data_IF_060319953100
#
_entry.id   IF_060319953100
#
_cell.length_a   1.000
_cell.length_b   1.000
_cell.length_c   1.000
_cell.angle_alpha   90.00
_cell.angle_beta   90.00
_cell.angle_gamma   90.00
#
_symmetry.space_group_name_H-M   'P 1'
#
loop_
_entity.id
_entity.type
_entity.pdbx_description
1 polymer ?
#
# COMPACT_ATOMS: atom_id res chain seq x y z
N UNK A 1 -23.78 0.66 10.49
CA UNK A 1 -24.78 1.05 9.71
C UNK A 1 -24.78 1.38 8.35
N UNK A 2 -24.92 0.69 7.21
CA UNK A 2 -24.45 0.69 6.19
C UNK A 2 -25.00 0.83 4.92
N UNK A 3 -25.23 1.29 3.93
CA UNK A 3 -26.09 1.30 2.53
C UNK A 3 -25.12 0.10 1.61
N UNK A 4 -26.22 -0.76 1.38
CA UNK A 4 -26.07 -1.90 0.50
C UNK A 4 -26.55 -1.49 -1.16
N UNK A 5 -26.01 -2.26 -2.17
CA UNK A 5 -26.50 -2.36 -3.70
C UNK A 5 -27.13 -3.49 -4.04
N UNK A 6 -28.04 -3.67 -4.27
CA UNK A 6 -28.58 -4.98 -4.31
C UNK A 6 -28.66 -5.28 -5.93
N UNK A 7 -28.85 -6.81 -5.71
CA UNK A 7 -28.41 -7.01 -7.33
C UNK A 7 -29.80 -6.06 -8.59
N UNK A 8 -30.78 -5.46 -8.15
CA UNK A 8 -31.15 -4.51 -9.44
C UNK A 8 -30.43 -3.90 -9.64
N UNK A 9 -28.84 -3.44 -9.26
CA UNK A 9 -28.44 -2.89 -10.31
C UNK A 9 -28.32 -2.83 -11.36
N UNK A 10 -27.97 -1.73 -12.61
CA UNK A 10 -28.02 -1.78 -13.86
C UNK A 10 -26.69 -1.03 -14.19
N UNK A 11 -25.78 -1.18 -13.41
CA UNK A 11 -24.41 -0.34 -13.42
C UNK A 11 -24.55 1.07 -14.08
N UNK A 12 -25.49 1.78 -13.53
CA UNK A 12 -25.45 3.46 -13.94
C UNK A 12 -24.57 4.26 -13.35
N UNK A 13 -23.82 4.05 -12.55
CA UNK A 13 -23.15 4.59 -11.63
C UNK A 13 -23.54 6.51 -11.02
N UNK A 14 -24.70 6.85 -11.37
CA UNK A 14 -25.14 8.02 -10.56
C UNK A 14 -24.28 7.81 -8.74
N UNK A 15 -24.69 6.45 -8.27
CA UNK A 15 -24.44 6.99 -6.85
C UNK A 15 -22.98 7.33 -6.69
N UNK A 16 -21.77 7.05 -7.40
CA UNK A 16 -20.47 7.45 -7.42
C UNK A 16 -19.94 8.51 -7.24
N UNK A 17 -20.82 8.99 -7.64
CA UNK A 17 -20.10 10.67 -8.28
C UNK A 17 -21.15 11.60 -6.95
N UNK A 18 -21.80 10.77 -6.19
CA UNK A 18 -22.97 11.85 -4.91
C UNK A 18 -21.79 11.18 -3.87
N UNK A 19 -20.91 10.01 -3.71
CA UNK A 19 -20.48 9.59 -2.14
C UNK A 19 -19.07 10.04 -1.45
N UNK A 20 -19.83 11.39 -0.51
CA UNK A 20 -19.11 12.05 -0.09
C UNK A 20 -17.61 11.52 0.44
N UNK A 21 -17.83 9.88 0.66
CA UNK A 21 -16.09 9.14 1.30
C UNK A 21 -15.77 8.18 -0.05
N UNK A 22 -16.38 8.14 -1.31
CA UNK A 22 -15.94 7.27 -2.71
C UNK A 22 -16.10 6.17 -2.07
N UNK A 23 -17.16 5.54 -1.24
CA UNK A 23 -16.95 4.24 -0.92
C UNK A 23 -17.65 3.09 -1.68
N UNK A 24 -18.13 3.45 -2.85
CA UNK A 24 -18.32 2.90 -3.65
C UNK A 24 -17.93 2.50 -5.46
N UNK A 25 -17.77 1.33 -5.26
CA UNK A 25 -16.93 1.10 -6.66
C UNK A 25 -17.50 -0.08 -7.30
N UNK A 26 -16.75 -0.22 -8.41
CA UNK A 26 -17.13 -1.75 -9.45
C UNK A 26 -15.70 -2.41 -9.85
N UNK A 27 -15.60 -3.54 -10.62
CA UNK A 27 -14.22 -3.89 -11.28
C UNK A 27 -14.41 -4.46 -12.58
N UNK A 28 -13.92 -3.81 -13.47
CA UNK A 28 -14.07 -4.41 -15.17
C UNK A 28 -15.03 -5.61 -15.36
N UNK A 29 -16.41 -5.97 -15.80
CA UNK A 29 -17.07 -6.62 -15.86
C UNK A 29 -17.86 -7.38 -15.08
N UNK A 30 -17.72 -6.69 -13.65
CA UNK A 30 -18.47 -6.93 -12.78
C UNK A 30 -19.80 -6.41 -13.01
N UNK A 31 -20.85 -7.61 -12.36
CA UNK A 31 -22.35 -7.47 -12.52
C UNK A 31 -22.83 -6.26 -11.61
N UNK A 32 -22.65 -5.60 -10.95
CA UNK A 32 -22.94 -4.64 -10.27
C UNK A 32 -21.95 -3.78 -9.37
N UNK A 33 -22.57 -2.91 -9.52
CA UNK A 33 -21.67 -1.73 -8.14
C UNK A 33 -21.50 -2.42 -6.58
N UNK A 34 -20.73 -2.01 -5.77
CA UNK A 34 -20.88 -2.60 -4.21
C UNK A 34 -20.17 -1.33 -3.88
N UNK A 35 -20.81 -1.36 -2.47
CA UNK A 35 -20.88 0.15 -1.16
C UNK A 35 -19.54 -0.50 0.01
N UNK A 36 -18.35 -0.12 0.19
CA UNK A 36 -17.85 -0.76 1.14
C UNK A 36 -18.34 -0.31 2.51
N UNK A 37 -18.41 -1.26 3.04
CA UNK A 37 -19.52 -1.18 4.82
C UNK A 37 -19.23 -0.89 5.56
N UNK A 38 -17.42 -0.65 6.11
CA UNK A 38 -15.90 -0.22 6.48
C UNK A 38 -15.82 1.50 6.43
N UNK A 39 -16.49 2.03 5.37
CA UNK A 39 -15.91 3.24 5.07
C UNK A 39 -17.49 4.02 4.72
N UNK A 40 -18.43 3.29 4.49
CA UNK A 40 -19.68 4.15 4.10
C UNK A 40 -19.89 4.66 5.92
N UNK A 41 -20.38 6.18 5.19
CA UNK A 41 -21.05 7.12 6.19
C UNK A 41 -22.38 7.30 6.90
N UNK A 42 -23.75 6.63 6.17
CA UNK A 42 -24.44 6.23 6.36
C UNK A 42 -25.39 7.51 5.76
N UNK A 43 -24.89 8.57 4.74
CA UNK A 43 -25.50 9.99 4.46
C UNK A 43 -26.65 9.45 3.14
N UNK A 44 -27.17 8.61 2.95
CA UNK A 44 -28.58 8.14 2.24
C UNK A 44 -28.36 8.95 1.23
N UNK A 45 -27.39 9.52 0.59
CA UNK A 45 -26.84 10.10 -0.74
C UNK A 45 -26.85 8.96 -2.29
N UNK A 46 -26.64 8.10 -1.52
CA UNK A 46 -26.55 7.23 -3.03
C UNK A 46 -27.82 6.76 -3.35
N UNK A 47 -28.57 6.46 -1.96
CA UNK A 47 -29.94 5.73 -2.64
C UNK A 47 -30.98 6.63 -3.59
N UNK A 48 -31.24 7.80 -2.66
CA UNK A 48 -31.94 9.33 -3.30
C UNK A 48 -31.64 9.23 -5.11
N UNK A 49 -30.44 9.30 -5.25
CA UNK A 49 -29.97 9.35 -6.66
C UNK A 49 -30.01 7.68 -7.73
N UNK A 50 -30.21 6.86 -6.96
CA UNK A 50 -30.63 5.52 -7.65
C UNK A 50 -31.43 5.48 -8.57
N UNK A 51 -31.90 5.35 -10.22
CA UNK A 51 -32.55 5.50 -11.10
C UNK A 51 -33.42 4.16 -11.06
N UNK A 52 -32.85 3.06 -10.70
CA UNK A 52 -33.52 1.58 -10.57
C UNK A 52 -33.70 1.31 -8.99
N UNK A 53 -33.67 1.76 -7.89
CA UNK A 53 -33.78 1.33 -6.72
C UNK A 53 -33.25 0.50 -6.50
N UNK A 54 -32.45 0.56 -6.12
CA UNK A 54 -31.29 -0.69 -6.19
C UNK A 54 -30.61 -0.72 -4.51
N UNK A 55 -30.45 0.81 -4.09
CA UNK A 55 -30.00 0.85 -2.92
C UNK A 55 -30.12 0.77 -1.60
N UNK A 56 -30.55 0.05 -0.63
CA UNK A 56 -30.92 -0.01 0.49
C UNK A 56 -29.89 0.27 1.47
N UNK A 57 -30.64 0.77 2.88
CA UNK A 57 -29.82 0.85 4.09
C UNK A 57 -29.75 -0.99 4.64
N UNK A 58 -28.62 -1.13 5.43
CA UNK A 58 -28.68 -3.00 5.35
C UNK A 58 -29.74 -3.07 6.32
N UNK A 59 -30.26 -2.13 7.61
CA UNK A 59 -31.68 -2.67 7.92
C UNK A 59 -32.98 -2.97 7.43
N UNK A 60 -32.74 -2.13 5.93
CA UNK A 60 -34.34 -2.19 5.05
C UNK A 60 -34.21 -3.05 3.86
N UNK A 61 -33.11 -3.64 3.84
CA UNK A 61 -32.90 -4.65 2.88
C UNK A 61 -33.99 -5.58 2.54
N UNK A 62 -34.81 -5.73 1.08
CA UNK A 62 -36.31 -6.85 1.28
C UNK A 62 -35.15 -8.33 1.68
N UNK A 63 -35.97 -9.65 1.89
CA UNK A 63 -35.78 -10.41 2.28
C UNK A 63 -34.87 -11.14 0.93
N UNK A 64 -35.24 -11.18 -0.55
CA UNK A 64 -35.35 -11.48 -1.02
C UNK A 64 -33.60 -11.08 -1.57
N UNK A 65 -33.10 -9.87 -1.08
CA UNK A 65 -31.76 -9.63 -1.42
C UNK A 65 -31.22 -9.47 -0.01
N UNK A 66 -31.49 -10.20 0.99
CA UNK A 66 -30.65 -9.79 1.89
C UNK A 66 -28.84 -10.61 1.62
N UNK A 67 -28.88 -11.40 0.99
CA UNK A 67 -27.89 -11.65 0.27
C UNK A 67 -26.66 -10.43 -0.09
N UNK A 68 -27.63 -9.80 -0.45
CA UNK A 68 -26.45 -8.40 -1.10
C UNK A 68 -25.72 -7.60 0.27
N UNK A 69 -26.31 -7.73 1.39
CA UNK A 69 -25.17 -7.48 2.21
C UNK A 69 -24.21 -7.75 2.78
N UNK A 70 -24.12 -9.27 2.46
CA UNK A 70 -22.56 -9.85 2.49
C UNK A 70 -21.96 -9.70 0.84
N UNK A 71 -22.73 -9.80 -0.10
CA UNK A 71 -21.97 -9.49 -1.36
C UNK A 71 -21.28 -8.33 -1.54
N UNK A 72 -21.95 -7.12 -0.98
CA UNK A 72 -21.03 -6.04 -1.15
C UNK A 72 -19.99 -6.11 -0.12
N UNK A 73 -19.90 -6.46 1.13
CA UNK A 73 -18.78 -6.56 1.83
C UNK A 73 -17.95 -7.97 1.40
N UNK A 74 -18.13 -8.48 0.50
CA UNK A 74 -17.20 -9.65 0.41
C UNK A 74 -16.54 -9.11 -0.96
N UNK A 75 -16.85 -8.33 -1.31
CA UNK A 75 -16.60 -7.61 -2.70
C UNK A 75 -15.09 -6.95 -2.25
N UNK A 76 -15.47 -6.01 -1.20
CA UNK A 76 -14.34 -5.51 -0.95
C UNK A 76 -13.02 -5.88 0.11
N UNK A 77 -13.29 -6.92 0.68
CA UNK A 77 -12.41 -8.28 1.30
C UNK A 77 -11.66 -8.94 0.53
N UNK A 78 -12.13 -9.08 -0.51
CA UNK A 78 -11.81 -9.85 -2.19
C UNK A 78 -10.87 -8.55 -2.65
N UNK A 79 -11.12 -7.39 -3.15
CA UNK A 79 -10.75 -5.94 -3.82
C UNK A 79 -10.36 -5.18 -3.18
N UNK A 80 -10.23 -4.85 -1.95
CA UNK A 80 -9.59 -3.98 -0.80
C UNK A 80 -8.02 -4.10 -1.38
N UNK A 81 -7.60 -3.42 -2.01
CA UNK A 81 -6.46 -2.93 -1.95
C UNK A 81 -6.40 -2.54 -0.25
N UNK A 82 -5.31 -3.03 0.46
CA UNK A 82 -4.98 -3.00 1.22
C UNK A 82 -4.69 -1.41 1.84
N UNK A 83 -5.83 -0.84 2.52
CA UNK A 83 -5.65 0.36 2.95
C UNK A 83 -5.31 0.34 4.27
N UNK A 84 -3.60 0.70 4.80
CA UNK A 84 -3.31 0.50 5.69
C UNK A 84 -1.73 -0.03 6.16
N UNK A 85 -1.05 -0.06 6.54
CA UNK A 85 0.63 -0.39 6.70
C UNK A 85 0.35 -1.76 5.95
N UNK A 86 1.55 -2.11 5.54
CA UNK A 86 2.36 -3.49 4.77
C UNK A 86 1.75 -4.22 5.91
N UNK A 87 1.14 -5.35 5.40
CA UNK A 87 0.92 -6.19 6.58
C UNK A 87 2.27 -7.19 7.25
N UNK A 88 2.17 -7.79 8.85
CA UNK A 88 3.46 -7.87 8.74
C UNK A 88 4.02 -9.32 8.35
N UNK A 89 3.29 -9.90 7.77
CA UNK A 89 3.43 -11.61 7.08
C UNK A 89 4.01 -11.08 5.64
N UNK A 90 3.03 -10.18 4.85
CA UNK A 90 3.88 -9.62 3.69
C UNK A 90 5.06 -9.10 3.59
N UNK A 91 5.12 -8.07 4.22
CA UNK A 91 6.65 -7.24 4.86
C UNK A 91 7.15 -8.06 5.44
N UNK A 92 7.04 -9.85 6.01
CA UNK A 92 8.32 -10.46 6.51
C UNK A 92 8.84 -11.20 4.99
N UNK A 93 7.44 -11.69 4.38
CA UNK A 93 8.13 -12.46 2.48
C UNK A 93 8.70 -11.29 1.96
N UNK A 94 8.49 -9.90 2.35
CA UNK A 94 9.65 -9.19 1.39
C UNK A 94 10.60 -9.40 1.26
N UNK A 95 11.37 -9.01 2.47
CA UNK A 95 12.26 -9.27 3.48
C UNK A 95 13.31 -10.28 2.74
N UNK A 96 12.39 -11.57 2.99
CA UNK A 96 13.07 -13.32 2.46
C UNK A 96 13.38 -12.69 0.68
N UNK A 97 12.33 -12.00 0.29
CA UNK A 97 12.31 -12.28 -1.27
C UNK A 97 14.07 -11.61 -1.73
N UNK A 98 13.98 -10.24 -0.78
CA UNK A 98 15.65 -9.37 -1.15
C UNK A 98 16.51 -10.22 -0.51
N UNK A 99 16.60 -11.05 0.79
CA UNK A 99 17.29 -11.86 0.83
C UNK A 99 17.68 -13.34 -0.07
N UNK A 100 16.83 -13.44 -0.48
CA UNK A 100 16.74 -14.63 -1.64
C UNK A 100 17.61 -14.29 -2.58
N UNK A 101 17.72 -13.11 -3.59
CA UNK A 101 17.65 -12.00 -4.42
C UNK A 101 19.32 -12.17 -4.69
N UNK A 102 19.44 -11.56 -3.00
CA UNK A 102 21.18 -10.79 -2.42
C UNK A 102 22.15 -11.96 -2.75
N UNK A 103 21.56 -13.07 -2.12
CA UNK A 103 22.16 -14.56 -2.15
C UNK A 103 22.71 -15.19 -3.49
N UNK A 104 21.21 -15.13 -4.10
CA UNK A 104 22.08 -15.29 -5.91
C UNK A 104 22.82 -14.83 -6.24
N UNK A 105 23.63 -13.28 -6.02
CA UNK A 105 24.17 -12.00 -6.40
C UNK A 105 25.21 -12.28 -5.55
N UNK A 106 25.61 -13.39 -4.23
CA UNK A 106 26.76 -13.50 -3.68
C UNK A 106 26.92 -12.44 -2.55
N UNK A 107 25.84 -11.61 -2.43
CA UNK A 107 25.92 -10.25 -1.54
C UNK A 107 25.09 -10.48 0.06
N UNK A 108 25.48 -9.80 0.83
CA UNK A 108 25.21 -10.08 2.51
C UNK A 108 24.14 -8.45 2.54
N UNK A 109 23.24 -8.47 2.93
CA UNK A 109 22.33 -7.00 2.99
C UNK A 109 21.62 -7.09 4.42
N UNK A 110 21.15 -5.90 4.50
CA UNK A 110 19.85 -5.74 5.65
C UNK A 110 19.11 -5.27 4.66
N UNK A 111 17.79 -5.55 4.91
CA UNK A 111 15.90 -5.43 4.21
C UNK A 111 15.57 -4.82 5.78
N UNK A 112 14.68 -3.87 5.53
CA UNK A 112 14.05 -3.23 6.23
C UNK A 112 12.31 -2.51 5.77
N UNK A 113 11.74 -3.12 6.28
CA UNK A 113 9.80 -2.57 5.98
C UNK A 113 9.14 -1.74 7.05
N UNK A 114 8.87 -0.49 6.47
CA UNK A 114 8.71 0.10 7.59
C UNK A 114 6.79 0.70 7.23
N UNK A 115 6.36 1.07 7.82
CA UNK A 115 4.67 1.42 7.58
C UNK A 115 5.03 3.04 7.06
N UNK A 116 3.72 3.49 6.93
CA UNK A 116 3.84 5.02 5.89
C UNK A 116 3.73 6.31 6.62
N UNK A 117 4.09 5.56 8.83
CA UNK A 117 4.59 6.43 9.18
C UNK A 117 6.17 6.48 8.93
N UNK A 118 7.29 5.83 8.73
CA UNK A 118 7.85 5.02 8.84
C UNK A 118 8.95 4.64 9.45
N UNK A 119 8.04 4.10 10.75
CA UNK A 119 7.89 3.36 11.68
C UNK A 119 8.24 1.65 10.82
N UNK A 120 9.45 1.01 11.27
CA UNK A 120 10.04 -0.59 11.32
C UNK A 120 9.22 -1.40 11.51
N UNK A 121 8.35 -2.38 10.17
CA UNK A 121 7.31 -3.80 10.80
C UNK A 121 8.29 -4.80 10.70
N UNK A 122 9.63 -4.78 9.82
CA UNK A 122 10.38 -6.02 9.86
C UNK A 122 12.22 -5.72 9.63
N UNK A 123 13.13 -5.92 10.23
CA UNK A 123 14.17 -6.12 9.98
C UNK A 123 15.05 -6.88 9.41
N UNK A 124 15.33 -7.71 8.92
CA UNK A 124 16.08 -8.42 8.31
C UNK A 124 17.22 -8.31 7.82
N UNK A 125 18.00 -8.57 9.03
CA UNK A 125 20.16 -8.25 8.71
C UNK A 125 20.36 -9.92 8.25
N UNK A 126 21.15 -10.28 6.72
CA UNK A 126 21.45 -11.09 6.59
C UNK A 126 23.23 -11.52 7.75
N UNK A 127 23.35 -12.52 7.56
CA UNK A 127 24.53 -13.29 8.21
C UNK A 127 26.06 -12.45 7.21
N UNK A 128 26.76 -12.47 7.80
CA UNK A 128 27.71 -11.23 6.78
C UNK A 128 28.08 -10.18 6.49
N UNK A 129 26.44 -9.79 7.07
CA UNK A 129 26.16 -8.17 6.41
C UNK A 129 26.48 -7.39 7.44
N UNK A 130 27.27 -6.21 6.66
CA UNK A 130 28.34 -5.02 7.91
C UNK A 130 27.20 -4.47 9.06
N UNK A 131 27.63 -4.07 9.74
CA UNK A 131 26.97 -3.81 11.31
C UNK A 131 26.21 -2.53 10.70
N UNK A 132 26.45 -1.76 10.01
CA UNK A 132 26.18 -0.17 9.50
C UNK A 132 24.88 0.01 8.56
N UNK A 133 25.07 -1.62 7.82
CA UNK A 133 23.74 -1.81 6.61
C UNK A 133 22.28 -1.87 7.63
N UNK A 134 22.33 -1.63 8.38
CA UNK A 134 21.28 -1.78 9.32
C UNK A 134 20.11 -0.41 9.30
N UNK A 135 20.88 0.53 9.85
CA UNK A 135 21.11 2.04 9.85
C UNK A 135 20.35 2.41 8.84
N UNK A 136 21.72 2.49 7.57
CA UNK A 136 21.24 2.92 6.23
C UNK A 136 20.22 2.17 6.07
N UNK A 137 20.06 0.92 5.57
CA UNK A 137 18.29 0.67 5.06
C UNK A 137 17.50 1.15 5.49
N UNK A 138 17.38 1.12 6.95
CA UNK A 138 15.85 2.12 7.75
C UNK A 138 16.04 3.20 7.42
N UNK A 139 17.49 3.78 7.26
CA UNK A 139 16.89 5.55 7.04
C UNK A 139 16.66 5.63 5.61
N UNK A 140 17.22 4.17 4.49
CA UNK A 140 16.73 4.85 3.42
C UNK A 140 14.89 4.60 3.30
N UNK A 141 14.33 3.45 3.56
CA UNK A 141 13.01 3.01 4.07
C UNK A 141 12.31 4.32 4.58
N UNK A 142 12.45 4.64 6.12
CA UNK A 142 12.48 5.99 6.27
C UNK A 142 11.99 6.94 5.51
N UNK A 143 13.26 7.29 4.42
CA UNK A 143 13.08 8.39 3.54
C UNK A 143 12.24 8.01 2.34
N UNK A 144 11.87 6.86 1.84
CA UNK A 144 11.28 6.87 0.60
C UNK A 144 9.41 6.52 1.20
N UNK A 145 9.01 6.62 2.66
CA UNK A 145 8.25 6.42 3.33
C UNK A 145 7.93 8.32 3.62
N UNK A 146 8.40 9.04 3.79
CA UNK A 146 8.66 10.46 4.10
C UNK A 146 8.49 11.05 3.04
N UNK A 147 9.19 10.53 1.48
CA UNK A 147 8.56 11.30 0.63
C UNK A 147 8.06 11.20 -0.59
N UNK A 148 7.19 9.60 -0.21
CA UNK A 148 6.53 9.13 -1.34
C UNK A 148 7.14 8.47 -2.40
N UNK A 149 8.36 8.15 -2.75
CA UNK A 149 9.08 8.28 -3.82
C UNK A 149 10.46 7.14 -3.50
N UNK A 150 10.83 6.83 -4.81
CA UNK A 150 12.20 6.02 -4.34
C UNK A 150 13.46 6.92 -4.04
N UNK A 151 14.01 6.51 -3.17
CA UNK A 151 15.50 7.92 -2.52
C UNK A 151 16.50 7.67 -3.74
N UNK A 152 16.14 6.97 -4.86
CA UNK A 152 17.24 7.22 -6.42
C UNK A 152 17.44 8.94 -6.46
N UNK A 153 15.85 8.85 -6.77
CA UNK A 153 15.07 10.30 -7.15
C UNK A 153 15.51 11.42 -6.60
N UNK A 154 16.06 11.24 -4.99
CA UNK A 154 16.48 12.45 -4.23
C UNK A 154 17.90 12.62 -4.39
N UNK A 155 19.20 11.42 -5.20
CA UNK A 155 20.23 11.63 -4.88
C UNK A 155 20.85 13.10 -5.65
N UNK A 156 20.21 12.82 -7.35
CA UNK A 156 20.41 14.14 -8.00
C UNK A 156 20.44 15.57 -7.42
N UNK A 157 19.06 15.96 -6.13
CA UNK A 157 19.18 16.92 -5.16
C UNK A 157 19.70 17.31 -3.87
N UNK A 158 20.86 16.07 -3.63
CA UNK A 158 21.26 15.93 -1.78
C UNK A 158 22.03 17.13 -2.02
N UNK A 159 22.80 17.82 -3.08
CA UNK A 159 23.24 19.18 -2.67
C UNK A 159 22.44 20.37 -2.47
N UNK A 160 20.97 20.24 -2.61
CA UNK A 160 20.23 21.58 -2.67
C UNK A 160 20.09 21.77 -1.36
N UNK A 161 20.54 23.11 -1.43
CA UNK A 161 20.01 23.44 0.51
C UNK A 161 18.93 23.32 1.29
N UNK A 162 18.11 22.83 0.38
CA UNK A 162 16.41 22.51 1.58
C UNK A 162 16.71 21.02 1.63
N UNK A 163 17.44 20.32 1.20
CA UNK A 163 17.69 18.69 1.51
C UNK A 163 18.58 18.36 2.20
N UNK A 164 19.76 19.41 2.38
CA UNK A 164 20.33 19.40 3.28
C UNK A 164 19.82 19.60 4.65
N UNK A 165 19.22 20.52 4.59
CA UNK A 165 18.74 21.16 5.84
C UNK A 165 17.58 20.20 6.79
N UNK A 166 16.94 19.61 5.51
CA UNK A 166 16.24 18.56 6.36
C UNK A 166 17.02 17.01 6.77
N UNK A 167 18.12 16.72 5.94
CA UNK A 167 18.75 15.71 6.61
C UNK A 167 19.17 16.22 7.81
N UNK A 168 20.05 17.10 8.38
CA UNK A 168 20.64 18.11 9.37
C UNK A 168 18.90 18.18 10.84
N UNK A 169 18.10 18.26 10.27
CA UNK A 169 16.83 18.42 11.04
C UNK A 169 16.60 17.30 11.67
N UNK A 170 16.42 16.22 10.67
CA UNK A 170 16.42 14.90 10.81
C UNK A 170 17.26 13.84 11.32
N UNK A 171 18.40 14.60 12.12
CA UNK A 171 19.73 13.93 12.61
C UNK A 171 20.72 12.53 11.92
N UNK A 172 20.17 13.06 10.66
CA UNK A 172 20.93 12.11 9.82
C UNK A 172 19.69 11.04 8.82
N UNK A 173 18.86 10.64 9.26
CA UNK A 173 17.87 9.92 9.43
C UNK A 173 17.26 10.20 7.61
N UNK A 174 17.33 11.26 7.33
CA UNK A 174 16.80 11.48 5.90
C UNK A 174 18.18 10.87 4.79
N UNK A 175 18.50 10.10 4.26
CA UNK A 175 19.18 9.62 3.45
C UNK A 175 18.96 9.56 1.92
N UNK A 176 19.45 10.07 0.91
CA UNK A 176 19.38 10.81 -0.20
C UNK A 176 20.19 9.66 -1.04
N UNK A 177 19.69 8.90 -1.05
CA UNK A 177 21.12 7.67 -1.62
C UNK A 177 19.99 6.26 -1.65
N UNK A 178 20.66 5.66 -3.35
CA UNK A 178 19.27 5.04 -3.42
C UNK A 178 19.59 3.28 -2.89
N UNK A 179 18.10 2.96 -2.95
CA UNK A 179 18.08 1.59 -2.18
C UNK A 179 16.96 1.69 -1.18
N UNK A 180 16.07 2.83 -1.33
CA UNK A 180 14.60 2.89 -0.85
C UNK A 180 13.84 3.53 -1.66
N UNK A 181 12.50 2.45 -1.46
CA UNK A 181 11.34 2.65 -2.47
C UNK A 181 10.14 2.81 -1.89
N UNK A 182 9.18 3.36 -1.96
CA UNK A 182 7.76 3.72 -1.56
C UNK A 182 6.97 2.34 -1.80
N UNK A 183 5.97 2.15 -0.87
CA UNK A 183 5.47 1.03 -1.66
C UNK A 183 3.92 1.77 -1.73
N UNK A 184 3.51 1.90 -2.48
CA UNK A 184 1.94 2.70 -3.02
C UNK A 184 1.11 1.72 -3.35
N UNK A 185 0.02 1.72 -3.48
CA UNK A 185 -1.61 1.30 -4.03
C UNK A 185 -2.54 2.79 -4.46
N UNK A 186 -2.19 2.71 -5.87
CA UNK A 186 -2.47 4.11 -6.34
C UNK A 186 -2.35 5.18 -5.41
N UNK A 187 -2.80 6.26 -4.86
CA UNK A 187 -2.36 7.71 -4.32
C UNK A 187 -2.06 7.16 -2.93
N UNK A 188 -2.49 6.05 -2.35
CA UNK A 188 -2.29 5.47 -0.97
C UNK A 188 -0.84 5.25 -0.84
N UNK A 189 0.00 5.50 0.41
CA UNK A 189 0.96 5.13 0.72
C UNK A 189 1.34 4.05 1.94
N UNK A 190 1.39 2.68 1.61
CA UNK A 190 1.34 1.75 2.21
C UNK A 190 2.59 1.53 3.02
N UNK A 191 3.64 1.78 2.74
CA UNK A 191 4.82 2.28 3.52
C UNK A 191 5.99 2.28 2.92
N UNK A 192 7.18 1.84 2.79
CA UNK A 192 8.29 1.84 1.76
C UNK A 192 9.03 0.63 2.24
N UNK A 193 10.41 -0.23 1.40
CA UNK A 193 11.16 -1.15 1.49
C UNK A 193 12.41 -0.29 1.52
N UNK A 194 13.34 -0.61 2.45
CA UNK A 194 15.12 -0.24 2.47
C UNK A 194 15.72 -1.27 2.31
N UNK A 195 16.83 -1.45 1.66
CA UNK A 195 18.07 -2.36 1.32
C UNK A 195 19.28 -1.27 1.11
N UNK A 196 20.13 -1.97 2.39
CA UNK A 196 21.14 -2.03 2.42
C UNK A 196 22.74 -2.83 2.36
N UNK A 197 23.79 -2.72 1.82
CA UNK A 197 24.88 -3.87 1.80
C UNK A 197 25.23 -4.70 0.17
N UNK A 198 24.51 -3.76 -0.43
CA UNK A 198 25.67 -3.94 -2.18
C UNK A 198 26.88 -3.26 -2.12
N UNK A 199 27.51 -4.30 -3.03
CA UNK A 199 28.75 -2.87 -3.47
C UNK A 199 28.84 -1.85 -3.89
N UNK A 200 27.65 -2.16 -5.15
CA UNK A 200 27.10 -0.97 -6.09
C UNK A 200 25.84 -0.49 -5.45
N UNK A 201 25.60 0.69 -5.63
CA UNK A 201 24.36 1.18 -5.12
C UNK A 201 23.20 1.04 -5.98
N UNK A 202 22.77 0.60 -7.22
CA UNK A 202 22.19 -0.09 -7.79
C UNK A 202 21.65 -1.44 -7.75
N UNK A 203 22.82 -2.59 -6.92
CA UNK A 203 22.60 -3.44 -6.64
C UNK A 203 21.25 -3.51 -5.12
N UNK A 204 21.42 -2.44 -4.32
CA UNK A 204 20.08 -2.08 -3.27
C UNK A 204 19.11 -2.45 -4.03
N UNK A 205 18.81 -1.49 -5.13
CA UNK A 205 17.78 -0.93 -5.58
C UNK A 205 16.99 -2.53 -6.24
N UNK A 206 17.83 -3.24 -7.30
CA UNK A 206 17.34 -4.72 -7.29
C UNK A 206 16.61 -5.36 -6.34
N UNK A 207 17.48 -5.54 -5.10
CA UNK A 207 16.63 -6.04 -3.81
C UNK A 207 15.49 -5.86 -3.41
N UNK A 208 15.14 -4.78 -3.69
CA UNK A 208 14.19 -3.73 -3.27
C UNK A 208 12.81 -4.06 -4.30
N UNK A 209 13.32 -4.04 -5.31
CA UNK A 209 12.19 -4.55 -6.71
C UNK A 209 12.05 -6.32 -6.24
N UNK A 210 12.90 -6.83 -6.34
CA UNK A 210 12.86 -8.35 -6.39
C UNK A 210 11.84 -8.65 -4.62
N UNK A 211 12.17 -7.70 -3.86
CA UNK A 211 10.64 -7.57 -2.24
C UNK A 211 9.70 -7.32 -2.75
N UNK A 212 9.11 -6.06 -3.83
CA UNK A 212 7.51 -5.29 -4.28
C UNK A 212 7.80 -6.57 -5.66
N UNK A 213 8.08 -7.12 -5.78
CA UNK A 213 7.24 -8.59 -6.83
C UNK A 213 6.39 -9.85 -5.81
N UNK A 214 6.86 -9.10 -4.06
CA UNK A 214 5.97 -10.05 -3.73
C UNK A 214 4.42 -9.76 -3.50
N UNK A 215 4.06 -8.22 -3.90
CA UNK A 215 3.34 -7.51 -3.90
C UNK A 215 2.23 -7.73 -4.93
N UNK A 216 2.87 -8.00 -6.23
CA UNK A 216 2.49 -8.41 -7.27
C UNK A 216 1.94 -9.49 -8.21
N UNK A 217 2.09 -10.15 -7.26
CA UNK A 217 2.21 -12.07 -7.37
C UNK A 217 0.48 -12.08 -6.90
N UNK A 218 -0.03 -12.03 -7.81
CA UNK A 218 -1.92 -12.92 -7.68
C UNK A 218 -1.91 -13.84 -6.30
N UNK A 219 -2.27 -13.74 -5.27
CA UNK A 219 -2.29 -14.84 -4.01
C UNK A 219 -2.88 -15.74 -4.85
N UNK A 220 -2.55 -16.57 -4.24
CA UNK A 220 -2.92 -18.38 -4.86
C UNK A 220 -4.61 -18.57 -4.09
#
# INVERSE_FOLDING_TARGET
>A
MTYVITSLCTNDGACVEVCPVACIHTTPGAPQFYIDPEVCIDCEQCEIVCPVDAIFRDSDVPPEHQTSIEVNAVFFRKNKAAVGPVPFDKAWEMVQAAHAYARRQGMAITAVVVDEAGSPITVGRMDGAEPKTAELAFNKAYTAAAFHLATAELAPQARRPWLRSLVISHRGRIMPESGGIAIVDGSAVLGAIGVAGGSRPEQDVLCCQAALAVLESPGH
#
